data_IF_663943683314
#
_entry.id   IF_663943683314
#
_cell.length_a   1.000
_cell.length_b   1.000
_cell.length_c   1.000
_cell.angle_alpha   90.00
_cell.angle_beta   90.00
_cell.angle_gamma   90.00
#
_symmetry.space_group_name_H-M   'P 1'
#
loop_
_entity.id
_entity.type
_entity.pdbx_description
1 polymer ?
#
# COMPACT_ATOMS: atom_id res chain seq x y z
N UNK A 1 0.92 28.51 -3.43
CA UNK A 1 -0.08 27.93 -2.44
C UNK A 1 0.95 27.91 -1.31
N UNK A 2 0.88 27.89 -0.38
CA UNK A 2 2.00 27.79 0.82
C UNK A 2 1.63 26.67 1.24
N UNK A 3 2.22 25.53 0.98
CA UNK A 3 2.11 24.40 2.34
C UNK A 3 2.00 24.25 3.54
N UNK A 4 0.92 24.63 4.25
CA UNK A 4 1.22 24.53 6.00
C UNK A 4 1.89 23.47 6.13
N UNK A 5 3.05 23.33 6.56
CA UNK A 5 3.64 21.96 6.90
C UNK A 5 3.44 21.76 8.19
N UNK A 6 2.63 21.11 8.41
CA UNK A 6 2.31 20.84 9.87
C UNK A 6 2.63 19.97 10.57
N UNK A 7 3.76 20.35 11.46
CA UNK A 7 5.12 20.44 12.34
C UNK A 7 4.64 19.01 13.12
N UNK A 8 4.67 17.78 12.26
CA UNK A 8 4.68 16.48 12.84
C UNK A 8 5.97 16.00 13.25
N UNK A 9 5.65 15.48 14.27
CA UNK A 9 7.65 14.52 15.13
C UNK A 9 7.58 13.63 14.52
N UNK A 10 8.33 12.44 14.11
CA UNK A 10 8.79 11.33 13.91
C UNK A 10 8.17 10.63 13.86
N UNK A 11 7.96 10.66 15.35
CA UNK A 11 6.89 9.47 16.30
C UNK A 11 5.40 9.30 15.63
N UNK A 12 5.04 11.04 15.64
CA UNK A 12 3.81 10.80 15.53
C UNK A 12 3.33 10.69 13.84
N UNK A 13 4.16 10.59 12.79
CA UNK A 13 4.34 9.96 11.35
C UNK A 13 4.20 8.37 11.21
N UNK A 14 5.44 8.35 12.30
CA UNK A 14 5.57 6.82 12.00
C UNK A 14 4.12 6.05 12.24
N UNK A 15 3.84 6.39 13.50
CA UNK A 15 2.40 6.09 14.06
C UNK A 15 1.12 5.98 13.74
N UNK A 16 1.11 7.21 12.23
CA UNK A 16 -0.19 7.34 11.59
C UNK A 16 0.21 6.61 10.48
N UNK A 17 1.55 6.50 9.71
CA UNK A 17 1.97 5.74 9.04
C UNK A 17 1.49 4.01 9.28
N UNK A 18 1.62 3.73 10.59
CA UNK A 18 1.07 2.61 10.65
C UNK A 18 -0.33 2.48 10.91
N UNK A 19 -0.70 2.97 11.34
CA UNK A 19 -2.32 3.45 11.70
C UNK A 19 -3.24 3.52 10.45
N UNK A 20 -2.46 3.95 9.04
CA UNK A 20 -3.45 3.81 7.71
C UNK A 20 -2.95 2.54 7.36
N UNK A 21 -1.61 1.66 7.54
CA UNK A 21 -1.10 0.59 6.97
C UNK A 21 -2.43 -0.92 7.52
N UNK A 22 -2.44 -0.39 8.88
CA UNK A 22 -3.09 -1.38 9.36
C UNK A 22 -4.45 -1.19 9.27
N UNK A 23 -4.95 -0.24 9.11
CA UNK A 23 -6.51 0.22 8.54
C UNK A 23 -6.72 -0.66 7.14
N UNK A 24 -5.91 -0.62 6.12
CA UNK A 24 -6.22 -1.00 4.69
C UNK A 24 -5.73 -2.16 4.86
N UNK A 25 -4.94 -2.85 5.80
CA UNK A 25 -4.68 -4.06 5.61
C UNK A 25 -5.64 -5.11 6.19
N UNK A 26 -6.22 -4.82 7.73
CA UNK A 26 -7.60 -5.15 8.27
C UNK A 26 -8.93 -5.21 7.16
N UNK A 27 -9.07 -3.77 6.57
CA UNK A 27 -10.21 -4.13 5.62
C UNK A 27 -10.20 -4.83 4.31
N UNK A 28 -9.06 -5.03 3.96
CA UNK A 28 -8.93 -5.97 2.76
C UNK A 28 -9.10 -7.35 3.28
N UNK A 29 -8.91 -7.79 4.38
CA UNK A 29 -8.67 -8.83 5.15
C UNK A 29 -9.95 -9.82 5.78
N UNK A 30 -10.70 -8.50 5.93
CA UNK A 30 -12.30 -8.81 7.01
C UNK A 30 -12.99 -8.98 5.87
N UNK A 31 -12.57 -8.01 4.57
CA UNK A 31 -13.95 -8.19 3.34
C UNK A 31 -13.51 -9.31 2.82
N UNK A 32 -12.62 -9.68 1.99
CA UNK A 32 -12.03 -10.85 1.60
C UNK A 32 -12.98 -12.38 2.12
N UNK A 33 -12.40 -11.94 3.66
CA UNK A 33 -12.59 -13.43 4.75
C UNK A 33 -14.45 -13.56 4.92
N UNK A 34 -15.13 -11.94 5.13
CA UNK A 34 -15.92 -12.40 5.27
C UNK A 34 -17.38 -12.74 4.19
N UNK A 35 -16.58 -12.19 2.43
CA UNK A 35 -17.02 -12.53 1.35
C UNK A 35 -17.33 -14.24 0.97
N UNK A 36 -16.32 -14.53 1.63
CA UNK A 36 -15.84 -16.16 1.58
C UNK A 36 -16.87 -17.08 2.45
N UNK A 37 -16.77 -16.26 3.53
CA UNK A 37 -17.93 -16.92 4.14
C UNK A 37 -19.54 -16.98 4.17
N UNK A 38 -20.20 -15.56 3.46
CA UNK A 38 -21.74 -15.54 2.68
C UNK A 38 -21.81 -16.25 1.83
N UNK A 39 -20.38 -16.83 0.83
CA UNK A 39 -20.91 -17.28 -0.32
C UNK A 39 -19.99 -17.84 -0.21
N UNK A 40 -19.31 -19.58 0.49
CA UNK A 40 -18.34 -20.16 -0.19
C UNK A 40 -17.83 -20.73 -2.00
N UNK A 41 -16.92 -20.59 -2.17
CA UNK A 41 -16.86 -20.28 -3.70
C UNK A 41 -17.41 -21.57 -4.56
N UNK A 42 -17.73 -21.54 -5.36
CA UNK A 42 -18.64 -22.88 -5.75
C UNK A 42 -17.09 -23.41 -7.30
N UNK A 43 -16.64 -22.47 -7.81
CA UNK A 43 -15.45 -23.36 -8.20
C UNK A 43 -13.88 -22.82 -8.01
N UNK A 44 -12.92 -23.27 -8.68
CA UNK A 44 -11.28 -22.42 -8.92
C UNK A 44 -10.76 -23.49 -10.01
N UNK A 45 -11.36 -22.04 -10.63
CA UNK A 45 -10.22 -22.61 -12.36
C UNK A 45 -9.49 -21.37 -12.45
N UNK A 46 -8.41 -21.50 -13.49
CA UNK A 46 -7.87 -20.22 -13.87
C UNK A 46 -7.87 -20.31 -15.70
N UNK A 47 -9.18 -19.96 -15.79
CA UNK A 47 -9.38 -19.83 -17.28
C UNK A 47 -9.38 -18.62 -17.56
N UNK A 48 -8.01 -18.59 -18.75
CA UNK A 48 -7.65 -17.45 -19.29
C UNK A 48 -8.53 -16.99 -20.33
N UNK A 49 -9.52 -17.85 -20.67
CA UNK A 49 -10.53 -17.03 -21.59
C UNK A 49 -12.03 -16.02 -21.09
N UNK A 50 -11.71 -16.23 -19.41
CA UNK A 50 -12.27 -15.25 -18.94
C UNK A 50 -11.98 -13.88 -19.07
N UNK A 51 -12.85 -12.70 -19.30
CA UNK A 51 -12.49 -11.37 -19.40
C UNK A 51 -12.14 -10.75 -18.18
N UNK A 52 -12.61 -11.15 -16.84
CA UNK A 52 -12.31 -10.60 -15.61
C UNK A 52 -11.11 -11.35 -14.92
N UNK A 53 -10.75 -12.87 -15.31
CA UNK A 53 -9.82 -13.19 -14.65
C UNK A 53 -8.45 -12.69 -15.56
N UNK A 54 -8.36 -12.68 -16.70
CA UNK A 54 -7.39 -11.69 -17.79
C UNK A 54 -7.48 -9.73 -16.78
N UNK A 55 -8.44 -9.17 -16.60
CA UNK A 55 -8.46 -8.05 -16.26
C UNK A 55 -7.97 -8.23 -14.40
N UNK A 56 -8.45 -9.17 -13.80
CA UNK A 56 -7.59 -9.53 -12.28
C UNK A 56 -6.08 -9.53 -12.48
N UNK A 57 -5.40 -10.26 -13.46
CA UNK A 57 -4.39 -10.78 -13.50
C UNK A 57 -3.76 -9.12 -14.37
N UNK A 58 -4.38 -8.56 -15.16
CA UNK A 58 -4.06 -7.06 -15.33
C UNK A 58 -4.11 -6.33 -14.41
N UNK A 59 -4.68 -6.18 -13.29
CA UNK A 59 -4.52 -5.33 -12.13
C UNK A 59 -3.77 -5.19 -11.12
N UNK A 60 -3.52 -6.50 -10.99
CA UNK A 60 -2.27 -7.01 -10.21
C UNK A 60 -0.87 -6.42 -10.75
N UNK A 61 -0.48 -6.81 -11.63
CA UNK A 61 0.65 -6.10 -12.19
C UNK A 61 0.64 -5.05 -12.30
N UNK A 62 -0.31 -4.28 -13.07
CA UNK A 62 0.05 -3.08 -13.05
C UNK A 62 -0.39 -2.09 -11.64
N UNK A 63 -0.78 -2.56 -10.90
CA UNK A 63 -1.27 -1.99 -9.51
C UNK A 63 0.50 -2.30 -8.95
N UNK A 64 0.89 -3.32 -8.64
CA UNK A 64 2.37 -3.67 -8.16
C UNK A 64 3.21 -2.66 -8.96
N UNK A 65 3.48 -2.54 -10.09
CA UNK A 65 4.37 -2.01 -11.23
C UNK A 65 4.18 -0.53 -10.73
N UNK A 66 2.93 0.46 -10.72
CA UNK A 66 2.21 1.61 -10.48
C UNK A 66 2.77 1.89 -9.34
N UNK A 67 2.28 0.97 -8.03
CA UNK A 67 2.78 1.49 -7.00
C UNK A 67 4.21 1.69 -6.70
N UNK A 68 5.29 0.84 -7.11
CA UNK A 68 6.70 1.14 -6.79
C UNK A 68 7.13 1.75 -7.78
N UNK A 69 6.82 1.99 -9.02
CA UNK A 69 7.35 3.56 -9.79
C UNK A 69 6.82 4.65 -9.48
N UNK A 70 5.32 4.98 -9.01
CA UNK A 70 5.02 6.01 -8.52
C UNK A 70 5.70 6.56 -7.21
N UNK A 71 5.91 5.23 -6.25
CA UNK A 71 7.02 5.32 -4.80
C UNK A 71 8.30 5.86 -4.90
N UNK A 72 8.94 5.59 -6.09
CA UNK A 72 10.15 6.14 -6.48
C UNK A 72 10.35 6.97 -6.52
N UNK A 73 9.18 7.35 -7.93
CA UNK A 73 9.48 8.67 -8.30
C UNK A 73 8.99 9.80 -7.31
N UNK A 74 8.45 9.70 -6.37
CA UNK A 74 7.85 10.63 -4.91
C UNK A 74 8.86 10.90 -4.34
N UNK A 75 9.96 9.62 -3.99
CA UNK A 75 10.96 9.77 -2.84
C UNK A 75 12.15 10.50 -4.23
N UNK A 76 12.21 10.36 -5.21
CA UNK A 76 13.24 11.31 -6.06
C UNK A 76 13.30 12.68 -5.65
N UNK A 77 11.86 13.08 -5.57
CA UNK A 77 11.43 14.22 -5.57
C UNK A 77 12.22 15.13 -3.55
N UNK A 78 13.01 14.28 -3.13
CA UNK A 78 13.25 14.79 -1.75
C UNK A 78 14.59 15.52 -1.57
N UNK A 79 14.81 16.28 -1.48
CA UNK A 79 15.93 16.82 -1.60
C UNK A 79 17.24 16.95 -0.26
N UNK A 80 17.78 16.51 -0.09
CA UNK A 80 18.99 17.07 1.49
C UNK A 80 18.37 18.13 1.75
N UNK A 81 18.57 19.35 0.92
CA UNK A 81 18.45 20.45 1.60
C UNK A 81 16.76 21.04 2.13
N UNK A 82 16.19 19.82 1.94
CA UNK A 82 14.31 19.81 1.96
C UNK A 82 14.61 20.26 3.45
N UNK A 83 13.66 20.71 4.46
CA UNK A 83 13.13 20.73 6.20
C UNK A 83 12.61 19.33 6.61
N UNK A 84 12.87 18.59 7.60
CA UNK A 84 12.53 17.92 8.08
C UNK A 84 11.12 17.61 7.93
N UNK A 85 10.44 18.44 8.22
CA UNK A 85 9.06 18.48 7.91
C UNK A 85 8.41 18.17 6.81
N UNK A 86 9.10 18.94 5.74
CA UNK A 86 8.81 18.73 4.03
C UNK A 86 9.00 17.12 3.48
N UNK A 87 10.57 16.42 4.21
CA UNK A 87 10.71 15.55 3.82
C UNK A 87 9.96 14.70 4.71
N UNK A 88 9.35 14.40 5.43
CA UNK A 88 8.26 13.73 6.44
C UNK A 88 7.19 13.70 5.47
N UNK A 89 6.23 14.87 4.98
CA UNK A 89 4.85 15.21 4.44
C UNK A 89 5.20 14.69 2.68
N UNK A 90 5.98 14.25 1.85
CA UNK A 90 6.99 14.35 1.11
C UNK A 90 6.18 12.81 0.95
N UNK A 91 7.38 11.86 1.88
CA UNK A 91 7.26 10.48 2.49
C UNK A 91 6.09 9.73 2.81
N UNK A 92 4.98 10.43 3.31
CA UNK A 92 3.68 10.28 3.68
C UNK A 92 3.33 10.34 2.46
N UNK A 93 2.83 11.06 1.88
CA UNK A 93 2.14 11.42 0.72
C UNK A 93 2.67 9.89 -0.49
N UNK A 94 3.80 9.85 -0.54
CA UNK A 94 4.10 8.78 -1.68
C UNK A 94 3.69 7.12 -0.45
N UNK A 95 3.73 7.00 0.76
CA UNK A 95 3.14 5.87 1.54
C UNK A 95 1.21 5.81 1.17
N UNK A 96 0.70 7.02 1.22
CA UNK A 96 -0.09 6.95 1.12
C UNK A 96 -1.10 6.62 -0.47
N UNK A 97 0.04 6.95 -1.53
CA UNK A 97 -0.37 6.59 -2.83
C UNK A 97 -0.30 5.58 -3.25
N UNK A 98 1.16 4.91 -2.54
CA UNK A 98 1.55 3.37 -2.88
C UNK A 98 0.86 2.36 -2.33
N UNK A 99 0.20 2.79 -1.23
CA UNK A 99 -0.81 1.87 -0.44
C UNK A 99 -2.37 1.57 -1.31
N UNK A 100 -2.86 2.65 -1.76
CA UNK A 100 -3.84 2.52 -2.73
C UNK A 100 -3.74 2.21 -3.86
N UNK A 101 -2.45 2.47 -4.50
CA UNK A 101 -2.18 1.32 -5.56
C UNK A 101 -2.70 0.05 -5.49
N UNK A 102 -2.17 -0.39 -4.29
CA UNK A 102 -2.42 -2.07 -4.32
C UNK A 102 -3.67 -2.57 -3.20
N UNK A 103 -4.14 -1.78 -3.00
CA UNK A 103 -5.51 -1.92 -2.31
C UNK A 103 -6.80 -1.79 -3.64
N UNK A 104 -6.49 -1.27 -4.44
CA UNK A 104 -7.18 -1.38 -5.70
C UNK A 104 -7.34 -2.50 -6.32
N UNK A 105 -6.58 -3.23 -6.97
CA UNK A 105 -6.25 -4.68 -7.06
C UNK A 105 -6.69 -5.72 -6.35
N UNK A 106 -6.39 -5.11 -4.91
CA UNK A 106 -6.93 -6.99 -3.83
C UNK A 106 -8.71 -6.61 -4.29
N UNK A 107 -8.71 -5.52 -3.60
CA UNK A 107 -10.91 -5.33 -3.21
C UNK A 107 -11.23 -5.52 -4.76
N UNK A 108 -10.52 -5.14 -5.95
CA UNK A 108 -11.13 -5.90 -7.15
C UNK A 108 -11.03 -7.40 -7.21
N UNK A 109 -10.11 -7.81 -6.96
CA UNK A 109 -10.14 -10.13 -6.47
C UNK A 109 -11.67 -10.43 -5.61
N UNK A 110 -11.77 -9.26 -4.89
CA UNK A 110 -12.85 -10.03 -3.76
C UNK A 110 -14.20 -9.51 -4.57
N UNK A 111 -14.39 -7.90 -5.02
CA UNK A 111 -15.47 -8.09 -6.22
C UNK A 111 -15.73 -9.00 -7.29
N UNK A 112 -14.94 -9.29 -8.03
CA UNK A 112 -14.91 -10.07 -8.85
C UNK A 112 -15.19 -11.54 -8.73
N UNK A 113 -14.33 -11.80 -7.21
CA UNK A 113 -15.30 -13.22 -6.47
C UNK A 113 -16.61 -13.51 -6.26
N UNK A 114 -17.12 -12.00 -5.77
CA UNK A 114 -18.76 -11.99 -5.69
C UNK A 114 -19.37 -12.00 -6.79
N UNK A 115 -18.75 -11.87 -7.95
CA UNK A 115 -19.72 -11.91 -9.41
C UNK A 115 -19.44 -13.29 -9.75
N UNK A 116 -18.66 -13.83 -9.53
CA UNK A 116 -18.89 -15.19 -10.41
C UNK A 116 -18.83 -16.28 -9.23
N UNK A 117 -18.09 -16.25 -8.01
CA UNK A 117 -17.90 -17.30 -6.43
C UNK A 117 -17.06 -18.19 -7.15
N UNK A 118 -15.86 -17.78 -8.23
CA UNK A 118 -14.14 -18.46 -8.52
C UNK A 118 -13.39 -18.13 -7.44
N UNK A 119 -13.38 -19.15 -7.13
CA UNK A 119 -12.09 -18.79 -5.88
C UNK A 119 -10.84 -17.92 -6.43
N UNK A 120 -10.33 -18.44 -7.28
CA UNK A 120 -9.23 -18.01 -8.08
C UNK A 120 -8.63 -16.23 -8.00
N UNK A 121 -10.15 -15.81 -7.59
CA UNK A 121 -10.08 -13.94 -7.74
C UNK A 121 -9.79 -14.07 -6.33
N UNK A 122 -10.08 -14.55 -5.42
CA UNK A 122 -9.58 -14.75 -4.03
C UNK A 122 -8.27 -14.91 -3.55
N UNK A 123 -7.51 -15.91 -4.09
CA UNK A 123 -6.70 -16.35 -3.75
C UNK A 123 -5.40 -15.37 -4.52
N UNK A 124 -5.71 -14.85 -5.84
CA UNK A 124 -5.14 -13.28 -6.33
C UNK A 124 -5.22 -12.18 -5.55
N UNK A 125 -6.15 -12.19 -4.72
CA UNK A 125 -6.63 -11.25 -4.12
C UNK A 125 -5.52 -11.38 -2.61
N UNK A 126 -5.66 -12.55 -2.09
CA UNK A 126 -4.98 -12.70 -1.31
C UNK A 126 -2.93 -12.46 -1.54
N UNK A 127 -2.99 -12.89 -2.74
CA UNK A 127 -1.35 -12.68 -2.56
C UNK A 127 -1.31 -11.37 -3.46
N UNK A 128 -2.00 -10.73 -3.34
CA UNK A 128 -1.73 -8.99 -3.14
C UNK A 128 -1.54 -8.60 -1.74
N UNK A 129 -2.32 -9.04 -0.63
CA UNK A 129 -2.40 -8.61 0.79
C UNK A 129 -1.17 -9.16 1.47
N UNK A 130 -1.01 -10.43 1.03
CA UNK A 130 0.42 -10.87 1.16
C UNK A 130 1.97 -9.74 0.88
N UNK A 131 1.37 -9.55 -0.33
CA UNK A 131 2.57 -8.46 -1.30
C UNK A 131 2.41 -7.18 -0.44
N UNK A 132 1.32 -6.77 0.02
CA UNK A 132 1.28 -5.56 1.02
C UNK A 132 1.92 -5.00 2.15
N UNK A 133 1.78 -6.32 2.92
CA UNK A 133 2.39 -6.51 4.41
C UNK A 133 3.88 -6.67 3.97
N UNK A 134 4.04 -6.98 2.59
CA UNK A 134 5.47 -6.45 2.47
C UNK A 134 6.12 -4.98 2.90
N UNK A 135 5.36 -3.94 2.27
CA UNK A 135 5.30 -2.67 2.20
C UNK A 135 4.67 -2.17 3.51
N UNK A 136 4.94 -2.68 4.80
CA UNK A 136 4.80 -2.11 6.04
C UNK A 136 5.73 -1.07 6.51
N UNK A 137 5.52 0.45 7.26
CA UNK A 137 6.25 1.40 6.96
C UNK A 137 7.03 0.80 8.07
N UNK A 138 8.35 0.94 8.22
CA UNK A 138 9.59 0.74 9.77
C UNK A 138 10.30 1.97 9.74
N UNK A 139 10.82 2.18 10.82
CA UNK A 139 11.77 3.33 11.70
C UNK A 139 12.92 3.59 9.83
N UNK A 140 13.62 2.16 10.20
CA UNK A 140 14.95 2.25 9.13
C UNK A 140 14.28 2.33 7.94
N UNK A 141 13.49 1.38 7.27
CA UNK A 141 13.09 1.89 5.55
C UNK A 141 12.85 3.36 5.75
N UNK A 142 11.86 3.98 6.63
CA UNK A 142 11.46 5.40 6.00
C UNK A 142 12.57 6.05 6.24
N UNK A 143 13.93 5.98 7.61
CA UNK A 143 14.90 6.91 7.48
C UNK A 143 15.70 6.57 6.19
N UNK A 144 15.96 5.53 5.35
CA UNK A 144 16.63 5.29 4.58
C UNK A 144 16.26 5.85 3.40
N UNK A 145 14.55 6.42 2.64
CA UNK A 145 13.87 6.57 1.91
C UNK A 145 13.71 8.36 2.25
N UNK A 146 13.84 8.93 3.34
CA UNK A 146 14.06 10.53 3.41
C UNK A 146 15.52 10.98 3.51
N UNK A 147 16.43 10.54 2.89
CA UNK A 147 17.63 11.19 2.66
C UNK A 147 18.32 12.22 3.45
N UNK A 148 17.89 11.68 5.11
CA UNK A 148 18.18 12.46 6.36
C UNK A 148 19.16 12.77 6.26
N UNK A 149 20.09 13.90 6.71
CA UNK A 149 21.26 14.77 7.31
C UNK A 149 21.66 13.64 8.77
N UNK A 150 22.33 13.54 9.17
CA UNK A 150 22.91 13.05 10.53
C UNK A 150 22.81 13.59 11.50
N UNK A 151 22.06 14.43 11.84
CA UNK A 151 21.51 15.55 12.85
C UNK A 151 19.68 15.13 12.72
N UNK A 152 19.50 14.96 11.59
CA UNK A 152 17.70 14.43 11.33
C UNK A 152 17.98 12.77 11.74
N UNK A 153 18.48 12.34 11.64
CA UNK A 153 18.36 10.42 11.45
C UNK A 153 19.04 10.47 13.52
N UNK A 154 19.79 11.68 14.29
CA UNK A 154 19.39 11.25 15.57
C UNK A 154 18.44 11.78 16.02
N UNK A 155 17.50 12.92 15.80
CA UNK A 155 16.30 13.22 15.79
C UNK A 155 14.75 11.47 15.81
N UNK A 156 15.26 11.00 14.46
CA UNK A 156 14.46 9.99 13.92
C UNK A 156 14.99 8.40 15.01
N UNK A 157 16.12 8.47 15.42
CA UNK A 157 16.95 7.55 16.64
C UNK A 157 15.98 7.51 17.86
N UNK A 158 15.53 8.45 18.18
CA UNK A 158 14.63 8.78 19.48
C UNK A 158 13.30 7.88 19.51
N UNK A 159 13.10 8.04 18.61
CA UNK A 159 11.54 7.25 18.65
C UNK A 159 11.27 5.91 18.50
#
# INVERSE_FOLDING_TARGET
METQYNNMSPASFLKQANTIFFALLAGMVIVGGMMYMMEPGKSFDFDFRNPLLILMVTLMIAGIFASNFLYHSFRNRIELKDPLSVKITKIRQALIIRFALIEGPAMSGVIFYMMEYNLAFLMLSALIVFYFVTLKPSKDKLMDDMNLTSEEKREFEKI
#
